data_IF_687647474671
#
_entry.id   IF_687647474671
#
_cell.length_a   1.000
_cell.length_b   1.000
_cell.length_c   1.000
_cell.angle_alpha   90.00
_cell.angle_beta   90.00
_cell.angle_gamma   90.00
#
_symmetry.space_group_name_H-M   'P 1'
#
loop_
_entity.id
_entity.type
_entity.pdbx_description
1 polymer ?
#
# COMPACT_ATOMS: atom_id res chain seq x y z
N UNK A 1 17.01 -0.46 -24.64
CA UNK A 1 16.78 -1.08 -23.30
C UNK A 1 16.79 -2.97 -23.12
N UNK A 2 17.65 -2.76 -21.84
CA UNK A 2 17.81 -4.56 -22.26
C UNK A 2 16.82 -5.37 -21.28
N UNK A 3 16.70 -6.72 -21.36
CA UNK A 3 15.75 -7.17 -21.63
C UNK A 3 17.25 -8.22 -20.02
N UNK A 4 16.20 -8.17 -19.13
CA UNK A 4 17.01 -8.89 -17.64
C UNK A 4 17.01 -10.33 -17.78
N UNK A 5 18.11 -10.89 -18.65
CA UNK A 5 18.37 -12.02 -18.55
C UNK A 5 18.17 -13.64 -17.47
N UNK A 6 18.28 -13.12 -16.43
CA UNK A 6 18.50 -13.33 -14.61
C UNK A 6 17.09 -13.38 -14.35
N UNK A 7 15.98 -13.53 -15.60
CA UNK A 7 14.24 -13.71 -15.22
C UNK A 7 14.09 -15.19 -15.41
N UNK A 8 14.71 -15.35 -16.55
CA UNK A 8 14.26 -15.63 -17.55
C UNK A 8 14.14 -17.45 -17.35
N UNK A 9 15.61 -17.57 -16.43
CA UNK A 9 15.61 -19.11 -15.89
C UNK A 9 14.76 -19.37 -14.35
N UNK A 10 13.84 -18.13 -14.29
CA UNK A 10 13.04 -18.47 -13.26
C UNK A 10 11.73 -18.45 -13.64
N UNK A 11 11.56 -18.21 -14.64
CA UNK A 11 9.82 -18.10 -15.45
C UNK A 11 10.21 -19.95 -16.18
N UNK A 12 10.72 -20.45 -16.72
CA UNK A 12 10.84 -21.43 -17.18
C UNK A 12 10.94 -22.34 -16.08
N UNK A 13 11.76 -22.24 -14.71
CA UNK A 13 11.21 -23.37 -13.58
C UNK A 13 10.01 -22.57 -13.12
N UNK A 14 9.32 -21.66 -13.00
CA UNK A 14 8.09 -21.45 -12.18
C UNK A 14 6.95 -21.48 -12.76
N UNK A 15 7.34 -22.22 -14.50
CA UNK A 15 6.21 -22.52 -15.17
C UNK A 15 6.31 -24.14 -14.59
N UNK A 16 7.52 -24.75 -15.01
CA UNK A 16 7.61 -26.05 -14.84
C UNK A 16 6.79 -26.90 -13.35
N UNK A 17 6.92 -26.06 -12.61
CA UNK A 17 6.22 -25.56 -11.33
C UNK A 17 4.49 -25.42 -10.99
N UNK A 18 3.84 -25.49 -11.80
CA UNK A 18 2.64 -24.87 -12.05
C UNK A 18 2.14 -23.48 -12.19
N UNK A 19 3.11 -22.99 -12.60
CA UNK A 19 3.07 -21.09 -12.75
C UNK A 19 2.46 -20.94 -14.07
N UNK A 20 1.71 -19.82 -13.84
CA UNK A 20 1.55 -19.41 -15.15
C UNK A 20 2.16 -17.96 -15.55
N UNK A 21 3.06 -18.13 -16.52
CA UNK A 21 3.97 -16.65 -17.23
C UNK A 21 3.95 -16.42 -18.79
N UNK A 22 3.25 -15.76 -19.19
CA UNK A 22 2.47 -16.01 -20.27
C UNK A 22 2.87 -14.26 -20.78
N UNK A 23 3.58 -14.04 -21.90
CA UNK A 23 4.26 -12.96 -22.83
C UNK A 23 4.72 -11.74 -21.47
N UNK A 24 5.74 -12.39 -20.70
CA UNK A 24 5.98 -11.43 -19.74
C UNK A 24 7.96 -11.28 -19.86
N UNK A 25 8.07 -9.88 -19.71
CA UNK A 25 9.60 -10.02 -19.41
C UNK A 25 9.87 -9.17 -18.39
N UNK A 26 10.81 -9.14 -17.19
CA UNK A 26 11.14 -7.80 -16.47
C UNK A 26 12.11 -6.74 -17.15
N UNK A 27 11.86 -5.79 -16.94
CA UNK A 27 12.68 -3.80 -17.52
C UNK A 27 12.86 -3.30 -16.49
N UNK A 28 13.62 -2.07 -16.37
CA UNK A 28 13.32 -1.03 -15.88
C UNK A 28 12.13 -0.23 -16.89
N UNK A 29 11.80 0.58 -15.94
CA UNK A 29 10.05 1.63 -16.69
C UNK A 29 10.18 2.68 -15.70
N UNK A 30 9.08 3.62 -15.84
CA UNK A 30 8.86 4.53 -15.38
C UNK A 30 8.95 4.45 -13.59
N UNK A 31 8.35 3.28 -13.29
CA UNK A 31 7.96 3.00 -12.03
C UNK A 31 9.04 1.59 -11.24
N UNK A 32 10.32 1.85 -12.06
CA UNK A 32 11.78 1.29 -11.40
C UNK A 32 11.14 -0.33 -12.26
N UNK A 33 11.87 -1.36 -11.65
CA UNK A 33 11.65 -2.91 -12.02
C UNK A 33 10.14 -3.04 -11.85
N UNK A 34 10.13 -3.72 -13.22
CA UNK A 34 8.68 -3.44 -13.20
C UNK A 34 8.56 -5.39 -14.32
N UNK A 35 7.10 -5.63 -14.59
CA UNK A 35 7.10 -6.74 -15.30
C UNK A 35 6.52 -5.90 -16.86
N UNK A 36 6.82 -6.17 -18.34
CA UNK A 36 6.24 -5.66 -19.02
C UNK A 36 6.13 -7.07 -20.26
N UNK A 37 5.24 -6.61 -21.19
CA UNK A 37 4.82 -7.58 -22.24
C UNK A 37 6.00 -7.96 -23.17
N UNK A 38 6.52 -8.97 -23.72
CA UNK A 38 7.74 -9.26 -24.48
C UNK A 38 6.79 -8.77 -25.72
N UNK A 39 5.71 -9.28 -26.34
CA UNK A 39 5.00 -8.72 -27.49
C UNK A 39 3.77 -8.09 -27.07
N UNK A 40 3.70 -6.49 -26.87
CA UNK A 40 2.73 -5.53 -26.67
C UNK A 40 1.15 -6.12 -27.64
N UNK A 41 1.23 -6.59 -28.67
CA UNK A 41 0.01 -6.82 -29.27
C UNK A 41 -0.87 -8.37 -28.77
N UNK A 42 0.01 -8.78 -27.66
CA UNK A 42 -0.60 -10.27 -27.10
C UNK A 42 -1.08 -10.20 -25.70
N UNK A 43 -2.13 -10.35 -25.32
CA UNK A 43 -2.42 -10.63 -23.72
C UNK A 43 -1.33 -11.05 -23.21
N UNK A 44 -1.11 -10.49 -21.93
CA UNK A 44 -0.17 -10.94 -20.47
C UNK A 44 -0.90 -11.76 -19.48
N UNK A 45 -0.34 -12.80 -18.95
CA UNK A 45 -0.68 -13.30 -17.92
C UNK A 45 0.42 -13.80 -16.99
N UNK A 46 0.29 -13.46 -15.26
CA UNK A 46 1.09 -14.13 -14.40
C UNK A 46 -0.27 -14.96 -13.27
N UNK A 47 0.32 -16.14 -13.18
CA UNK A 47 -0.52 -16.56 -11.98
C UNK A 47 0.21 -17.65 -11.14
N UNK A 48 0.39 -17.57 -9.66
CA UNK A 48 0.97 -18.22 -8.57
C UNK A 48 0.50 -18.95 -8.21
N UNK A 49 0.74 -20.39 -8.15
CA UNK A 49 -0.31 -21.93 -8.00
C UNK A 49 -0.21 -21.83 -6.08
N UNK A 50 -1.01 -22.19 -5.44
CA UNK A 50 -0.97 -23.00 -3.98
C UNK A 50 -0.02 -23.27 -4.03
N UNK A 51 0.28 -24.33 -4.57
CA UNK A 51 1.54 -24.73 -3.62
C UNK A 51 3.04 -23.76 -3.95
N UNK A 52 3.08 -23.06 -4.31
CA UNK A 52 4.27 -22.03 -4.30
C UNK A 52 4.00 -20.28 -3.26
N UNK A 53 2.75 -20.59 -3.06
CA UNK A 53 2.33 -19.36 -1.54
C UNK A 53 2.67 -20.12 -0.57
N UNK A 54 3.91 -18.88 -0.24
CA UNK A 54 4.45 -18.87 1.29
C UNK A 54 4.03 -18.49 2.50
N UNK A 55 3.58 -18.78 3.25
CA UNK A 55 2.78 -17.99 4.46
C UNK A 55 4.02 -17.41 4.77
N UNK A 56 4.13 -16.18 5.67
CA UNK A 56 5.11 -15.35 5.61
C UNK A 56 5.69 -15.77 7.16
N UNK A 57 5.12 -16.68 8.08
CA UNK A 57 5.16 -16.87 9.28
C UNK A 57 6.38 -18.21 8.93
N UNK A 58 6.28 -18.70 8.33
CA UNK A 58 7.25 -19.80 7.83
C UNK A 58 8.67 -19.45 6.98
N UNK A 59 9.00 -18.34 6.59
CA UNK A 59 10.16 -17.45 6.35
C UNK A 59 10.87 -16.78 7.09
N UNK A 60 12.29 -17.24 7.08
CA UNK A 60 13.35 -15.91 8.16
C UNK A 60 14.22 -15.89 7.38
N UNK A 61 15.11 -14.82 7.82
CA UNK A 61 16.29 -14.84 7.57
C UNK A 61 17.47 -15.27 8.80
N UNK A 62 18.24 -16.11 7.39
CA UNK A 62 19.76 -16.79 8.70
C UNK A 62 20.98 -16.01 7.06
N UNK A 63 22.04 -15.83 8.17
CA UNK A 63 23.13 -15.37 7.38
C UNK A 63 23.08 -14.58 5.96
N UNK A 64 22.09 -14.00 6.20
CA UNK A 64 21.81 -12.85 5.13
C UNK A 64 20.89 -13.05 4.09
N UNK A 65 20.33 -14.54 4.25
CA UNK A 65 19.63 -15.37 3.09
C UNK A 65 18.50 -15.19 3.66
N UNK A 66 16.83 -15.55 2.75
CA UNK A 66 16.06 -15.88 3.23
C UNK A 66 15.97 -17.59 3.00
N UNK A 67 15.40 -18.03 4.13
CA UNK A 67 15.21 -19.78 4.10
C UNK A 67 13.92 -19.52 4.66
N UNK A 68 13.35 -20.77 4.17
CA UNK A 68 12.33 -21.84 4.59
C UNK A 68 12.51 -22.73 6.02
N UNK A 69 11.30 -22.27 7.01
CA UNK A 69 11.53 -22.85 8.35
C UNK A 69 10.82 -24.38 8.46
N UNK A 70 9.67 -24.54 7.70
CA UNK A 70 9.02 -25.89 7.19
C UNK A 70 9.03 -25.56 6.16
N UNK A 71 9.86 -26.84 5.37
CA UNK A 71 9.75 -27.15 4.01
C UNK A 71 8.07 -28.52 3.97
N UNK A 72 8.04 -28.56 4.88
CA UNK A 72 6.67 -30.37 4.85
C UNK A 72 5.49 -30.09 3.95
N UNK A 73 5.49 -28.26 4.34
CA UNK A 73 4.53 -28.22 2.97
C UNK A 73 4.27 -28.39 1.08
N UNK A 74 6.23 -28.26 1.15
CA UNK A 74 6.70 -28.13 -0.22
C UNK A 74 7.72 -29.30 -1.05
N UNK A 75 7.43 -29.29 -1.95
CA UNK A 75 8.39 -30.98 -2.65
C UNK A 75 10.36 -29.99 -2.00
N UNK A 76 10.81 -30.75 -2.96
CA UNK A 76 11.76 -30.55 -2.75
C UNK A 76 12.50 -29.50 -4.10
N UNK A 77 11.64 -29.46 -4.89
CA UNK A 77 11.77 -28.57 -6.13
C UNK A 77 10.95 -27.51 -6.20
N UNK A 78 10.38 -27.31 -5.26
CA UNK A 78 9.28 -26.10 -5.11
C UNK A 78 10.41 -25.46 -3.85
N UNK A 79 10.88 -26.01 -2.92
CA UNK A 79 11.71 -25.62 -1.66
C UNK A 79 12.97 -24.83 -2.42
N UNK A 80 13.85 -25.81 -3.65
CA UNK A 80 14.71 -25.58 -4.09
C UNK A 80 14.81 -23.71 -4.91
N UNK A 81 13.55 -23.71 -5.96
CA UNK A 81 13.31 -22.60 -6.22
C UNK A 81 13.22 -21.26 -5.95
N UNK A 82 11.90 -21.65 -4.44
CA UNK A 82 11.81 -20.73 -4.03
C UNK A 82 12.61 -19.70 -3.28
N UNK A 83 13.08 -20.72 -2.33
CA UNK A 83 14.81 -20.19 -1.79
C UNK A 83 15.57 -19.53 -2.64
N UNK A 84 15.81 -20.27 -4.40
CA UNK A 84 16.93 -19.80 -4.74
C UNK A 84 16.25 -18.46 -5.71
N UNK A 85 14.60 -18.04 -6.29
CA UNK A 85 14.21 -16.94 -7.13
C UNK A 85 14.31 -15.90 -5.70
N UNK A 86 14.15 -16.16 -4.29
CA UNK A 86 14.17 -15.48 -3.56
C UNK A 86 16.00 -14.88 -3.22
N UNK A 87 16.47 -15.75 -2.83
CA UNK A 87 18.04 -15.36 -2.53
C UNK A 87 18.68 -14.80 -3.83
N UNK A 88 18.64 -14.90 -4.64
CA UNK A 88 19.31 -14.54 -5.78
C UNK A 88 18.40 -13.71 -7.08
N UNK A 89 17.20 -13.23 -7.03
CA UNK A 89 16.29 -12.62 -8.28
C UNK A 89 15.37 -11.22 -7.09
N UNK A 90 15.30 -12.11 -6.33
CA UNK A 90 14.30 -10.91 -5.08
C UNK A 90 15.00 -10.17 -4.32
N UNK A 91 15.01 -10.41 -3.34
CA UNK A 91 16.03 -9.95 -2.32
C UNK A 91 17.49 -9.43 -2.47
N UNK A 92 18.20 -10.74 -2.98
CA UNK A 92 19.63 -10.46 -3.29
C UNK A 92 19.45 -9.63 -4.66
N UNK A 93 18.93 -9.65 -5.30
CA UNK A 93 19.39 -8.92 -6.21
C UNK A 93 18.71 -6.96 -6.15
N UNK A 94 19.05 -6.46 -5.37
CA UNK A 94 18.71 -5.11 -4.69
C UNK A 94 17.31 -5.10 -4.33
N UNK A 95 16.33 -5.77 -4.18
CA UNK A 95 14.88 -6.00 -3.71
C UNK A 95 15.06 -5.81 -2.01
N UNK A 96 15.93 -5.88 -1.63
CA UNK A 96 16.27 -5.32 -0.01
C UNK A 96 16.55 -3.61 0.36
N UNK A 97 16.89 -3.45 -1.03
CA UNK A 97 17.84 -2.05 -1.16
C UNK A 97 16.34 -0.54 -0.56
N UNK A 98 15.45 -0.77 -1.25
CA UNK A 98 14.16 -0.08 -0.86
C UNK A 98 13.83 -0.21 0.67
N UNK A 99 13.76 -1.32 0.69
CA UNK A 99 13.54 -1.93 2.50
C UNK A 99 15.10 -1.05 3.71
N UNK A 100 16.19 -0.80 3.05
CA UNK A 100 17.21 -0.39 3.78
C UNK A 100 16.89 0.95 3.81
N UNK A 101 16.43 1.69 2.32
CA UNK A 101 16.33 3.26 1.80
C UNK A 101 15.59 3.87 3.20
N UNK A 102 14.38 3.04 2.89
CA UNK A 102 13.10 3.47 3.90
C UNK A 102 13.53 3.78 5.30
N UNK A 103 13.76 2.59 5.44
CA UNK A 103 14.55 2.35 7.44
C UNK A 103 15.56 2.96 7.69
N UNK A 104 16.74 3.58 6.78
CA UNK A 104 17.48 4.26 6.93
C UNK A 104 17.08 5.89 6.71
N UNK A 105 15.97 6.35 6.20
CA UNK A 105 15.20 7.21 6.53
C UNK A 105 14.82 7.91 7.40
N UNK A 106 13.60 6.76 7.65
CA UNK A 106 12.88 6.70 9.08
C UNK A 106 13.48 6.72 10.44
N UNK A 107 14.64 5.70 10.39
CA UNK A 107 15.39 6.32 11.72
C UNK A 107 16.07 7.10 11.93
N UNK A 108 16.90 8.10 10.46
CA UNK A 108 18.02 8.92 11.01
C UNK A 108 16.89 10.69 10.35
N UNK A 109 15.48 10.39 10.76
CA UNK A 109 14.85 11.78 10.11
C UNK A 109 14.76 12.39 11.02
N UNK A 110 14.80 13.69 11.62
CA UNK A 110 14.84 14.80 12.51
C UNK A 110 13.52 14.50 13.75
N UNK A 111 13.61 14.89 14.28
CA UNK A 111 13.09 14.81 15.77
C UNK A 111 11.50 15.36 15.52
N UNK A 112 11.96 16.70 14.79
CA UNK A 112 10.35 17.55 14.34
C UNK A 112 9.86 16.71 13.21
N UNK A 113 10.27 15.69 12.59
CA UNK A 113 9.51 15.09 11.21
C UNK A 113 9.03 13.74 12.14
N UNK A 114 9.87 13.15 12.68
CA UNK A 114 9.30 11.62 13.63
C UNK A 114 7.94 12.62 14.21
N UNK A 115 8.39 13.89 15.01
CA UNK A 115 6.85 13.86 16.30
C UNK A 115 5.47 14.47 15.35
N UNK A 116 6.10 14.71 14.12
CA UNK A 116 5.27 14.89 12.88
C UNK A 116 4.06 13.83 12.58
N UNK A 117 5.21 13.35 12.12
CA UNK A 117 4.26 11.89 11.47
C UNK A 117 3.50 11.03 12.36
N UNK A 118 4.07 10.97 14.12
CA UNK A 118 3.34 10.54 14.71
C UNK A 118 2.12 11.23 15.35
N UNK A 119 2.56 12.36 15.31
CA UNK A 119 1.03 13.69 15.93
C UNK A 119 0.03 13.49 15.34
N UNK A 120 0.33 13.55 13.91
CA UNK A 120 -0.48 13.08 12.58
C UNK A 120 -1.33 11.91 12.77
N UNK A 121 -0.77 10.85 13.31
CA UNK A 121 -0.77 9.37 12.74
C UNK A 121 -0.72 9.04 11.56
N UNK A 122 0.09 9.38 10.65
CA UNK A 122 0.61 9.15 9.35
C UNK A 122 1.38 7.58 9.51
N UNK A 123 2.49 7.73 11.05
CA UNK A 123 3.37 6.24 11.00
C UNK A 123 2.77 6.11 12.54
N UNK A 124 3.17 4.64 12.89
CA UNK A 124 2.69 4.29 14.42
C UNK A 124 4.32 4.32 14.88
N UNK A 125 4.55 4.94 16.24
CA UNK A 125 5.55 5.02 17.08
C UNK A 125 6.50 3.99 16.87
N UNK A 126 5.66 2.58 16.69
CA UNK A 126 6.64 1.71 16.86
C UNK A 126 7.75 1.49 15.38
N UNK A 127 7.16 1.84 14.47
CA UNK A 127 7.35 1.92 12.77
C UNK A 127 8.96 3.11 13.56
N UNK A 128 9.10 4.24 13.52
CA UNK A 128 10.19 4.94 14.27
C UNK A 128 10.88 4.48 14.86
N UNK A 129 10.78 3.46 15.76
CA UNK A 129 11.39 2.78 16.77
C UNK A 129 12.84 1.63 15.72
N UNK A 130 12.06 1.40 14.37
CA UNK A 130 12.77 0.53 13.75
C UNK A 130 14.25 0.95 13.45
N UNK A 131 15.07 0.40 13.36
CA UNK A 131 16.35 0.77 12.81
C UNK A 131 16.85 -0.59 11.53
N UNK A 132 18.09 -0.43 11.23
CA UNK A 132 18.17 -0.56 9.83
C UNK A 132 19.33 -1.88 10.43
N UNK A 133 18.13 -2.92 10.85
CA UNK A 133 19.13 -4.55 11.13
C UNK A 133 18.55 -5.71 10.26
N UNK A 134 19.67 -6.11 10.01
CA UNK A 134 18.56 -7.50 9.13
C UNK A 134 17.44 -7.74 9.18
N UNK A 135 16.96 -8.09 10.85
CA UNK A 135 15.42 -8.75 10.82
C UNK A 135 14.75 -7.70 10.99
N UNK A 136 14.81 -5.98 10.65
CA UNK A 136 14.37 -5.05 10.38
C UNK A 136 14.16 -4.81 8.86
N UNK A 137 14.80 -5.50 8.52
CA UNK A 137 15.09 -5.01 6.58
C UNK A 137 14.61 -5.93 5.88
N UNK A 138 14.33 -7.31 6.40
CA UNK A 138 13.56 -8.79 6.10
C UNK A 138 11.97 -8.73 6.27
N UNK A 139 12.03 -7.79 7.77
CA UNK A 139 10.39 -7.52 7.84
C UNK A 139 9.95 -6.97 6.90
N UNK A 140 10.40 -5.45 6.56
CA UNK A 140 9.83 -5.01 6.25
C UNK A 140 9.90 -4.86 4.40
N UNK A 141 10.42 -5.79 4.05
CA UNK A 141 10.84 -6.68 2.42
C UNK A 141 10.39 -8.07 2.37
N UNK A 142 9.31 -8.59 3.27
CA UNK A 142 8.16 -9.55 3.65
C UNK A 142 6.87 -8.13 3.54
N UNK A 143 7.00 -7.70 4.15
CA UNK A 143 5.50 -6.83 4.76
C UNK A 143 5.46 -5.92 3.33
N UNK A 144 5.91 -5.43 2.87
CA UNK A 144 5.60 -5.09 1.64
C UNK A 144 5.40 -5.61 0.26
N UNK A 145 5.69 -7.26 0.30
CA UNK A 145 5.20 -8.01 -0.44
C UNK A 145 4.54 -8.93 -0.57
N UNK A 146 3.87 -8.95 0.70
CA UNK A 146 2.82 -10.48 1.12
C UNK A 146 1.10 -9.54 -0.11
N UNK A 147 0.97 -10.36 -0.38
CA UNK A 147 -0.84 -10.81 -0.73
C UNK A 147 -1.58 -11.30 0.79
N UNK A 148 -2.47 -11.56 0.35
CA UNK A 148 -3.83 -12.41 0.83
C UNK A 148 -4.44 -13.25 0.67
N UNK A 149 -3.94 -14.57 1.16
CA UNK A 149 -4.78 -15.45 0.34
C UNK A 149 -5.20 -16.60 1.33
N UNK A 150 -6.69 -16.70 1.23
CA UNK A 150 -7.41 -17.60 1.92
C UNK A 150 -7.39 -17.32 3.57
N UNK A 151 -7.13 -15.85 4.03
CA UNK A 151 -7.33 -14.93 5.06
C UNK A 151 -5.96 -14.88 5.87
N UNK A 152 -4.47 -15.88 4.53
CA UNK A 152 -3.48 -15.70 5.99
C UNK A 152 -2.53 -14.64 4.84
N UNK A 153 -1.21 -14.22 5.40
CA UNK A 153 -0.52 -13.35 4.40
C UNK A 153 0.64 -14.15 4.31
N UNK A 154 0.80 -14.34 2.53
CA UNK A 154 1.64 -15.26 2.25
C UNK A 154 2.69 -14.35 0.55
N UNK A 155 3.86 -14.88 0.44
CA UNK A 155 4.63 -14.68 -0.78
C UNK A 155 4.05 -15.11 -1.84
N UNK A 156 4.63 -14.63 -2.86
CA UNK A 156 4.17 -14.94 -4.36
C UNK A 156 5.27 -14.43 -5.38
N UNK A 157 5.57 -15.96 -5.29
CA UNK A 157 7.06 -15.62 -6.82
C UNK A 157 6.46 -14.90 -7.88
N UNK A 158 6.99 -13.96 -8.59
CA UNK A 158 6.62 -13.25 -9.85
C UNK A 158 5.40 -12.42 -9.67
N UNK A 159 4.42 -12.60 -8.87
CA UNK A 159 3.72 -11.24 -8.51
C UNK A 159 3.70 -10.21 -7.81
N UNK A 160 4.42 -10.38 -6.89
CA UNK A 160 5.47 -9.34 -6.41
C UNK A 160 6.16 -8.73 -7.18
N UNK A 161 6.19 -9.05 -8.40
CA UNK A 161 7.49 -7.91 -9.46
C UNK A 161 6.23 -6.93 -10.16
N UNK A 162 5.04 -7.18 -10.26
CA UNK A 162 3.85 -5.95 -10.58
C UNK A 162 3.83 -4.91 -9.72
N UNK A 163 4.49 -4.02 -10.64
CA UNK A 163 4.59 -2.74 -10.06
C UNK A 163 2.59 -2.22 -9.63
N UNK A 164 2.62 -0.86 -8.29
CA UNK A 164 1.15 -1.03 -8.51
C UNK A 164 0.88 0.52 -9.35
N UNK A 165 -0.56 0.37 -9.92
CA UNK A 165 -1.17 1.70 -10.17
C UNK A 165 -2.48 2.06 -9.33
N UNK A 166 -3.25 2.71 -9.09
CA UNK A 166 -4.21 3.37 -8.69
C UNK A 166 -5.30 3.32 -9.55
N UNK A 167 -5.49 2.96 -11.14
CA UNK A 167 -6.16 2.86 -11.69
C UNK A 167 -6.41 1.11 -12.83
N UNK A 168 -5.25 0.47 -12.06
CA UNK A 168 -5.42 -1.08 -12.31
C UNK A 168 -6.13 -1.65 -12.44
N UNK A 169 -6.76 -2.93 -12.42
CA UNK A 169 -7.59 -3.67 -11.64
C UNK A 169 -6.46 -4.78 -10.41
N UNK A 170 -6.94 -4.73 -9.29
CA UNK A 170 -6.46 -5.85 -8.59
C UNK A 170 -6.30 -7.60 -8.54
N UNK A 171 -5.38 -7.90 -8.17
CA UNK A 171 -5.16 -9.26 -8.40
C UNK A 171 -6.41 -10.13 -8.04
N UNK A 172 -6.51 -11.31 -8.35
CA UNK A 172 -7.80 -12.15 -8.23
C UNK A 172 -7.16 -13.44 -7.12
N UNK A 173 -7.87 -13.74 -5.94
CA UNK A 173 -7.74 -14.93 -5.22
C UNK A 173 -8.79 -15.79 -6.14
N UNK A 174 -8.15 -17.18 -6.09
CA UNK A 174 -8.76 -18.22 -6.96
C UNK A 174 -8.54 -19.58 -5.84
N UNK A 175 -9.20 -20.79 -5.86
CA UNK A 175 -8.96 -21.83 -5.22
C UNK A 175 -7.48 -22.60 -5.87
N UNK A 176 -6.82 -21.95 -6.85
CA UNK A 176 -5.84 -22.47 -7.91
C UNK A 176 -4.67 -21.72 -7.36
N UNK A 177 -4.97 -21.19 -6.74
CA UNK A 177 -3.75 -19.20 -6.51
C UNK A 177 -4.31 -17.81 -6.66
N UNK A 178 -3.48 -17.21 -6.86
CA UNK A 178 -3.20 -15.78 -7.27
C UNK A 178 -3.45 -15.19 -8.50
N UNK A 179 -4.24 -14.25 -8.75
CA UNK A 179 -3.77 -14.03 -10.67
C UNK A 179 -3.87 -13.06 -10.69
N UNK A 180 -2.70 -12.61 -11.68
CA UNK A 180 -2.98 -11.39 -12.53
C UNK A 180 -4.42 -10.99 -12.69
N UNK A 181 -4.63 -9.55 -12.99
CA UNK A 181 -5.80 -8.77 -13.75
C UNK A 181 -5.18 -9.57 -15.23
N UNK A 182 -6.42 -9.79 -16.17
CA UNK A 182 -6.39 -10.02 -17.51
C UNK A 182 -5.78 -8.48 -18.02
N UNK A 183 -3.89 -8.66 -18.84
CA UNK A 183 -3.49 -7.30 -19.51
C UNK A 183 -4.23 -7.18 -20.49
N UNK A 184 -4.40 -5.87 -20.91
CA UNK A 184 -4.91 -5.77 -22.24
C UNK A 184 -3.84 -5.79 -23.22
N UNK A 185 -3.93 -5.55 -24.75
CA UNK A 185 -3.24 -5.49 -25.52
C UNK A 185 -2.86 -4.22 -26.17
N UNK A 186 -1.69 -3.92 -25.97
CA UNK A 186 -1.06 -2.77 -25.56
C UNK A 186 -0.15 -2.01 -24.71
N UNK A 187 -0.48 -2.84 -23.49
CA UNK A 187 0.21 -2.50 -22.36
C UNK A 187 1.48 -2.20 -22.44
N UNK A 188 1.73 -1.14 -22.17
CA UNK A 188 3.65 -1.03 -22.09
C UNK A 188 3.96 -1.54 -21.22
N UNK A 189 3.25 -1.49 -19.50
CA UNK A 189 3.83 -2.06 -18.37
C UNK A 189 2.56 -2.61 -17.79
N UNK A 190 2.81 -4.06 -16.81
CA UNK A 190 1.87 -4.55 -16.35
C UNK A 190 1.45 -4.17 -14.81
N UNK A 191 0.65 -3.61 -14.36
CA UNK A 191 0.48 -2.66 -13.33
C UNK A 191 -1.07 -3.46 -12.50
N UNK A 192 -0.54 -3.61 -11.35
CA UNK A 192 -2.08 -4.13 -10.97
C UNK A 192 -1.94 -2.73 -9.02
N UNK A 193 -3.44 -3.18 -8.52
CA UNK A 193 -4.32 -2.23 -7.60
C UNK A 193 -3.74 -3.39 -6.30
N UNK A 194 -2.86 -2.21 -5.72
CA UNK A 194 -2.79 -3.54 -4.69
C UNK A 194 -3.62 -3.84 -3.10
N UNK A 195 -4.23 -2.60 -2.98
CA UNK A 195 -5.65 -2.52 -2.26
C UNK A 195 -6.15 -1.39 -2.86
N UNK A 196 -7.61 -1.20 -2.82
CA UNK A 196 -8.54 -0.26 -3.17
C UNK A 196 -8.94 0.75 -1.43
N UNK A 197 -7.89 0.31 -0.95
CA UNK A 197 -8.01 1.76 0.07
C UNK A 197 -6.78 2.35 0.77
N UNK A 198 -6.01 1.85 -0.98
CA UNK A 198 -4.46 2.96 -0.33
C UNK A 198 -4.84 4.12 -0.84
N UNK A 199 -4.41 5.12 0.03
CA UNK A 199 -3.90 6.79 -0.11
C UNK A 199 -2.74 6.83 -0.11
N UNK A 200 -2.34 8.11 -0.90
CA UNK A 200 -0.81 8.23 -1.22
C UNK A 200 0.04 7.66 0.00
N UNK A 201 -0.60 8.43 1.41
CA UNK A 201 0.77 8.04 2.32
C UNK A 201 0.37 6.96 2.72
N UNK A 202 -0.80 5.65 2.25
CA UNK A 202 -0.63 4.64 2.85
C UNK A 202 0.31 3.57 2.15
N UNK A 203 0.19 4.39 0.24
CA UNK A 203 1.42 3.70 -0.24
C UNK A 203 2.67 3.91 0.21
N UNK A 204 3.31 4.96 0.48
CA UNK A 204 4.40 5.48 0.99
C UNK A 204 5.13 4.96 2.26
N UNK A 205 4.07 4.84 3.32
CA UNK A 205 4.02 4.50 4.63
C UNK A 205 4.34 2.49 4.29
N UNK A 206 3.85 2.32 3.67
CA UNK A 206 3.82 1.06 3.24
C UNK A 206 4.57 -0.01 2.71
N UNK A 207 5.01 0.63 1.14
CA UNK A 207 5.46 0.65 -0.11
C UNK A 207 6.82 1.43 0.11
N UNK A 208 6.93 2.26 0.81
CA UNK A 208 8.21 3.38 0.32
C UNK A 208 7.97 4.35 -0.74
N UNK A 209 6.98 4.26 -1.48
CA UNK A 209 7.26 5.24 -2.68
C UNK A 209 5.28 5.90 -3.00
N UNK A 210 5.58 7.24 -3.64
CA UNK A 210 4.21 7.83 -3.22
C UNK A 210 3.12 7.42 -4.99
N UNK A 211 2.27 7.52 -5.02
CA UNK A 211 1.55 7.27 -5.72
C UNK A 211 0.31 8.27 -5.92
N UNK A 212 -0.31 8.96 -7.25
CA UNK A 212 -1.77 9.56 -7.43
C UNK A 212 -2.59 8.58 -6.88
N UNK A 213 -2.87 8.47 -5.66
CA UNK A 213 -4.58 7.40 -5.27
C UNK A 213 -5.71 8.14 -5.91
N UNK A 214 -6.60 7.64 -5.47
CA UNK A 214 -7.64 7.70 -5.88
C UNK A 214 -8.93 8.60 -4.40
N UNK A 215 -8.02 8.25 -3.82
CA UNK A 215 -8.43 8.70 -2.35
C UNK A 215 -7.79 9.36 -1.41
N UNK A 216 -8.04 10.03 -0.70
CA UNK A 216 -7.30 10.81 0.91
C UNK A 216 -8.24 10.44 1.75
N UNK A 217 -7.62 9.67 3.00
CA UNK A 217 -8.58 9.46 4.54
C UNK A 217 -8.12 10.81 5.18
N UNK A 218 -8.88 10.79 5.61
CA UNK A 218 -8.86 11.71 7.34
C UNK A 218 -7.64 11.54 8.33
N UNK A 219 -6.79 11.99 8.86
CA UNK A 219 -6.42 11.93 10.19
C UNK A 219 -7.70 11.92 11.18
N UNK A 220 -6.83 11.20 12.16
CA UNK A 220 -7.68 11.14 13.38
C UNK A 220 -8.07 12.74 13.79
N UNK A 221 -9.25 12.96 14.10
CA UNK A 221 -9.58 14.35 15.02
C UNK A 221 -10.71 13.86 15.77
N UNK A 222 -11.08 15.28 16.62
CA UNK A 222 -12.11 15.52 17.31
C UNK A 222 -13.04 16.95 17.05
N UNK A 223 -14.31 17.14 17.15
CA UNK A 223 -14.64 18.44 16.89
C UNK A 223 -16.15 18.06 17.43
N UNK A 224 -15.89 19.50 18.46
CA UNK A 224 -17.65 19.48 19.38
C UNK A 224 -18.42 20.01 18.55
N UNK A 225 -19.59 19.74 18.26
CA UNK A 225 -21.04 20.71 18.29
C UNK A 225 -21.04 21.31 18.90
N UNK A 226 -20.57 22.83 18.63
CA UNK A 226 -21.30 23.92 19.56
C UNK A 226 -23.03 23.46 19.38
N UNK A 227 -24.02 23.56 20.57
CA UNK A 227 -25.10 23.55 20.75
C UNK A 227 -25.62 22.43 21.12
N UNK A 228 -25.31 20.93 20.72
CA UNK A 228 -25.51 19.53 20.82
C UNK A 228 -24.62 18.91 21.39
N UNK A 229 -24.69 18.61 22.59
CA UNK A 229 -24.01 17.68 23.46
C UNK A 229 -22.91 16.36 22.87
N UNK A 230 -23.50 16.57 21.59
CA UNK A 230 -22.48 15.66 20.83
C UNK A 230 -21.02 15.82 20.22
N UNK A 231 -19.98 14.90 20.41
CA UNK A 231 -18.52 15.35 19.54
C UNK A 231 -18.67 14.17 18.47
N UNK A 232 -17.95 14.97 17.34
CA UNK A 232 -17.88 13.81 16.17
C UNK A 232 -16.36 13.49 16.44
N UNK A 233 -15.85 12.22 16.67
CA UNK A 233 -14.43 11.62 16.72
C UNK A 233 -14.35 10.87 14.97
N UNK A 234 -13.14 10.94 14.51
CA UNK A 234 -12.08 10.59 13.80
C UNK A 234 -11.41 9.56 14.18
N UNK A 235 -11.11 8.12 14.02
CA UNK A 235 -9.39 7.25 13.80
C UNK A 235 -9.22 7.04 12.77
N UNK A 236 -9.33 7.82 11.70
CA UNK A 236 -8.53 7.88 10.69
C UNK A 236 -7.93 6.85 9.81
N UNK A 237 -8.61 5.89 9.93
CA UNK A 237 -8.38 4.21 9.86
C UNK A 237 -8.98 4.40 7.97
N UNK A 238 -7.99 3.65 7.05
CA UNK A 238 -7.80 3.02 5.55
C UNK A 238 -9.30 2.48 5.37
N UNK A 239 -10.38 2.95 4.84
CA UNK A 239 -11.39 1.87 4.69
C UNK A 239 -11.86 1.08 5.75
N UNK A 240 -13.06 0.17 5.36
CA UNK A 240 -13.57 -0.44 6.65
C UNK A 240 -12.80 -1.67 6.41
N UNK A 241 -12.76 -2.51 7.10
CA UNK A 241 -12.43 -3.85 7.44
C UNK A 241 -13.37 -4.58 6.57
N UNK A 242 -12.62 -6.31 6.55
CA UNK A 242 -13.40 -7.37 5.25
C UNK A 242 -14.83 -7.75 6.34
N UNK A 243 -15.02 -7.44 7.40
CA UNK A 243 -15.80 -7.81 8.24
C UNK A 243 -16.95 -6.90 8.99
N UNK A 244 -16.36 -5.48 8.79
CA UNK A 244 -17.39 -4.36 8.96
C UNK A 244 -18.30 -3.67 7.93
N UNK A 245 -19.21 -3.65 8.52
CA UNK A 245 -20.01 -3.16 7.38
C UNK A 245 -20.94 -1.91 7.87
N UNK A 246 -20.00 -1.09 9.22
CA UNK A 246 -20.48 0.53 9.36
C UNK A 246 -19.73 0.84 9.18
N UNK A 247 -18.99 1.80 9.02
CA UNK A 247 -18.06 3.17 9.21
C UNK A 247 -17.92 4.11 11.00
N UNK A 248 -18.76 4.24 11.57
CA UNK A 248 -19.23 4.68 12.00
C UNK A 248 -20.16 3.98 13.65
N UNK A 249 -20.23 4.44 14.86
CA UNK A 249 -21.00 4.04 15.78
C UNK A 249 -21.42 5.22 16.56
N UNK A 250 -22.16 5.13 17.32
CA UNK A 250 -22.77 6.21 18.28
C UNK A 250 -22.69 5.33 20.10
N UNK A 251 -22.19 6.27 20.66
CA UNK A 251 -21.71 6.16 21.74
C UNK A 251 -22.08 7.08 22.65
N UNK A 252 -22.77 7.03 23.73
CA UNK A 252 -23.55 7.91 24.24
C UNK A 252 -23.51 9.39 23.32
N UNK A 253 -22.66 10.58 23.58
CA UNK A 253 -22.81 11.77 23.15
C UNK A 253 -21.84 11.79 22.62
N UNK A 254 -20.76 10.45 22.25
CA UNK A 254 -19.95 11.12 20.58
C UNK A 254 -20.70 10.07 19.41
N UNK A 255 -20.49 10.56 18.60
CA UNK A 255 -20.39 9.97 16.88
C UNK A 255 -18.65 9.56 16.84
N UNK A 256 -18.26 8.33 16.92
CA UNK A 256 -17.07 7.11 16.18
C UNK A 256 -17.36 7.10 15.07
N UNK A 257 -16.21 7.84 14.13
CA UNK A 257 -16.18 7.58 12.89
C UNK A 257 -14.92 7.14 12.77
N UNK A 258 -14.86 5.64 12.29
CA UNK A 258 -13.20 4.89 12.12
C UNK A 258 -12.96 5.11 10.55
N UNK A 259 -13.53 5.14 9.49
CA UNK A 259 -13.01 5.88 7.89
C UNK A 259 -13.58 6.74 7.50
N UNK A 260 -13.27 8.03 7.04
CA UNK A 260 -13.60 8.91 6.23
C UNK A 260 -12.41 9.13 5.33
N UNK A 261 -13.03 8.95 3.72
CA UNK A 261 -12.38 10.06 2.86
C UNK A 261 -13.10 11.44 2.87
N UNK A 262 -11.95 12.42 2.58
CA UNK A 262 -11.66 13.84 2.90
C UNK A 262 -11.27 14.12 1.58
N UNK A 263 -10.48 13.37 0.68
CA UNK A 263 -10.24 13.55 -0.38
C UNK A 263 -10.57 12.78 -1.39
N UNK A 264 -10.78 12.60 -2.89
CA UNK A 264 -11.42 11.60 -3.64
C UNK A 264 -11.33 12.07 -5.21
N UNK A 265 -11.20 11.43 -6.10
CA UNK A 265 -11.03 12.01 -7.38
C UNK A 265 -12.85 11.94 -7.80
N UNK A 266 -13.80 11.22 -7.02
CA UNK A 266 -15.08 11.88 -7.19
C UNK A 266 -15.06 12.77 -6.11
N UNK A 267 -15.04 14.21 -6.53
CA UNK A 267 -15.17 15.00 -5.92
C UNK A 267 -16.40 15.56 -4.45
N UNK A 268 -17.56 15.01 -4.63
CA UNK A 268 -18.68 15.27 -4.04
C UNK A 268 -18.60 14.13 -2.90
N UNK A 269 -17.74 12.66 -3.41
CA UNK A 269 -17.84 11.56 -2.70
C UNK A 269 -17.89 11.94 -0.58
N UNK A 270 -16.77 12.42 -0.82
CA UNK A 270 -16.13 12.79 0.82
C UNK A 270 -17.14 13.66 1.31
N UNK A 271 -18.00 14.33 1.01
CA UNK A 271 -18.82 15.24 1.71
C UNK A 271 -20.29 14.65 1.70
N UNK A 272 -20.39 13.93 0.70
CA UNK A 272 -21.63 13.02 0.68
C UNK A 272 -21.56 12.09 1.47
N UNK A 273 -20.41 11.08 1.65
CA UNK A 273 -20.06 10.26 2.94
C UNK A 273 -20.42 10.44 4.37
N UNK A 274 -19.84 11.88 4.80
CA UNK A 274 -19.71 13.20 5.96
C UNK A 274 -21.19 13.08 6.17
N UNK A 275 -21.90 13.25 4.78
CA UNK A 275 -22.97 13.62 5.09
C UNK A 275 -24.34 12.59 5.68
N UNK A 276 -23.94 11.30 4.71
CA UNK A 276 -24.32 10.35 4.86
C UNK A 276 -24.30 9.67 6.82
N UNK A 277 -23.31 10.32 7.08
CA UNK A 277 -23.11 9.41 8.22
C UNK A 277 -23.55 10.48 9.37
N UNK A 278 -23.19 11.48 8.94
CA UNK A 278 -24.23 12.65 9.94
C UNK A 278 -25.38 12.78 10.08
N UNK A 279 -26.26 12.39 8.93
CA UNK A 279 -27.43 12.16 8.68
C UNK A 279 -28.45 10.70 9.66
N UNK A 280 -27.52 9.83 9.15
CA UNK A 280 -27.69 8.74 10.14
C UNK A 280 -27.39 8.53 11.66
N UNK A 281 -26.56 9.60 12.46
CA UNK A 281 -26.54 10.12 13.59
C UNK A 281 -27.93 10.69 14.13
N UNK A 282 -28.74 11.54 12.83
CA UNK A 282 -29.74 12.44 13.82
C UNK A 282 -29.20 13.60 13.40
N UNK A 283 -28.29 14.14 13.17
CA UNK A 283 -27.46 15.58 12.85
C UNK A 283 -28.05 15.69 11.23
N UNK A 284 -28.30 17.43 10.98
CA UNK A 284 -28.69 17.97 10.12
C UNK A 284 -27.98 18.11 8.98
N UNK A 285 -28.27 18.63 7.67
CA UNK A 285 -27.65 18.54 6.87
C UNK A 285 -26.80 20.03 6.57
N UNK A 286 -27.02 21.15 7.43
CA UNK A 286 -26.52 22.01 7.57
C UNK A 286 -25.00 21.96 8.90
N UNK A 287 -25.66 21.01 9.41
CA UNK A 287 -24.57 20.78 10.35
C UNK A 287 -23.20 20.11 9.33
N UNK A 288 -23.79 19.00 8.87
CA UNK A 288 -22.35 18.89 7.78
C UNK A 288 -21.92 19.45 7.00
N UNK A 289 -22.80 20.64 6.24
CA UNK A 289 -22.06 21.97 5.20
C UNK A 289 -21.16 22.39 6.30
N UNK A 290 -21.43 22.81 7.12
CA UNK A 290 -20.39 23.45 9.06
C UNK A 290 -19.39 22.63 8.71
N UNK A 291 -19.59 21.26 9.61
CA UNK A 291 -18.54 20.79 10.26
C UNK A 291 -17.26 20.26 8.71
N UNK A 292 -17.94 20.24 7.77
CA UNK A 292 -16.92 19.37 6.71
C UNK A 292 -15.59 20.36 6.16
N UNK A 293 -15.87 21.32 5.77
CA UNK A 293 -14.73 22.48 5.52
C UNK A 293 -13.76 22.47 6.75
N UNK A 294 -14.06 22.64 8.32
CA UNK A 294 -12.91 22.48 9.19
C UNK A 294 -12.37 21.29 9.15
N UNK A 295 -12.95 19.66 8.75
CA UNK A 295 -12.04 18.27 8.50
C UNK A 295 -11.37 18.59 7.45
N UNK A 296 -11.76 19.10 6.46
CA UNK A 296 -11.01 19.50 5.89
C UNK A 296 -9.56 20.11 6.00
N UNK A 297 -10.10 21.64 6.38
CA UNK A 297 -8.67 22.28 7.04
C UNK A 297 -7.89 21.27 8.15
N UNK A 298 -8.44 20.67 8.78
CA UNK A 298 -7.45 19.75 9.70
C UNK A 298 -6.50 18.99 9.12
N UNK A 299 -7.23 18.54 7.69
CA UNK A 299 -6.66 17.36 7.50
C UNK A 299 -5.81 17.86 6.36
N UNK A 300 -5.60 19.22 5.69
CA UNK A 300 -5.22 19.81 5.04
C UNK A 300 -3.39 20.52 5.52
N UNK A 301 -4.01 20.90 6.78
CA UNK A 301 -2.96 21.59 7.62
C UNK A 301 -1.77 20.76 7.99
N UNK A 302 -2.27 19.74 8.81
CA UNK A 302 -1.78 18.66 9.01
C UNK A 302 -0.49 18.04 7.75
N UNK A 303 -1.11 17.55 6.74
CA UNK A 303 -0.56 17.44 5.62
C UNK A 303 1.15 18.77 5.19
N UNK A 304 0.37 19.81 5.44
CA UNK A 304 1.24 20.98 4.70
C UNK A 304 2.30 21.27 6.10
N UNK A 305 1.90 21.27 7.46
CA UNK A 305 3.07 21.08 8.37
C UNK A 305 3.83 20.27 8.24
N UNK A 306 3.61 19.18 7.98
CA UNK A 306 4.41 18.19 7.52
C UNK A 306 5.87 18.24 6.94
N UNK A 307 5.08 18.56 5.55
CA UNK A 307 5.90 19.74 4.25
C UNK A 307 6.56 20.06 4.72
N UNK A 308 6.15 21.71 5.44
CA UNK A 308 7.01 22.52 6.10
C UNK A 308 8.15 21.86 6.74
N UNK A 309 7.87 20.97 7.47
CA UNK A 309 8.98 20.29 8.48
C UNK A 309 10.12 19.69 7.46
N UNK A 310 9.71 18.74 6.67
CA UNK A 310 10.47 18.54 5.40
C UNK A 310 11.39 19.38 4.72
N UNK A 311 11.08 20.49 5.00
CA UNK A 311 11.62 21.58 3.87
C UNK A 311 11.71 22.12 2.73
N UNK A 312 12.34 20.50 2.00
CA UNK A 312 12.72 20.59 0.56
C UNK A 312 12.45 19.12 0.05
N UNK A 313 12.11 18.50 -1.06
CA UNK A 313 11.91 16.95 -1.14
C UNK A 313 12.80 16.02 -0.86
N UNK A 314 14.23 16.51 -0.65
CA UNK A 314 15.43 15.58 -0.63
C UNK A 314 15.11 14.81 -1.47
N UNK A 315 16.06 13.36 -1.36
CA UNK A 315 16.00 12.16 -2.52
C UNK A 315 15.42 11.05 -1.52
N UNK A 316 15.39 9.58 -2.52
CA UNK A 316 14.86 8.64 -1.79
C UNK A 316 13.60 8.88 -1.16
N UNK A 317 13.29 7.40 -0.06
CA UNK A 317 12.16 7.71 1.10
C UNK A 317 11.75 9.16 1.06
N UNK A 318 12.31 10.26 1.27
CA UNK A 318 11.93 12.13 2.18
C UNK A 318 11.26 12.08 0.75
N UNK A 319 12.07 12.15 -0.81
CA UNK A 319 11.09 12.46 -2.18
C UNK A 319 10.05 11.69 -2.32
N UNK A 320 9.96 10.57 -1.87
CA UNK A 320 8.42 9.60 -1.88
C UNK A 320 7.34 10.38 -0.75
N UNK A 321 7.54 10.67 0.88
CA UNK A 321 6.92 11.08 1.74
C UNK A 321 6.42 12.83 0.95
N UNK A 322 7.42 13.66 1.00
CA UNK A 322 7.15 14.41 0.05
C UNK A 322 5.90 14.53 -1.02
N UNK A 323 5.83 13.89 -2.37
CA UNK A 323 5.09 13.70 -3.13
C UNK A 323 3.79 13.28 -2.72
N UNK A 324 3.92 11.91 -1.65
CA UNK A 324 2.70 11.78 -0.99
C UNK A 324 2.27 12.78 -0.41
N UNK A 325 2.59 13.36 0.04
CA UNK A 325 1.62 14.59 0.75
C UNK A 325 1.05 15.38 -0.01
N UNK A 326 1.64 15.87 -0.75
CA UNK A 326 1.28 17.15 -2.21
C UNK A 326 0.32 16.17 -2.85
N UNK A 327 0.01 14.88 -2.90
CA UNK A 327 -0.78 14.33 -3.87
C UNK A 327 -1.81 14.20 -3.08
N UNK A 328 -2.19 13.90 -1.67
CA UNK A 328 -3.12 13.85 -0.97
C UNK A 328 -3.80 15.00 -0.63
N UNK A 329 -3.17 16.35 -0.51
CA UNK A 329 -3.18 17.84 -0.46
C UNK A 329 -3.97 18.21 -1.42
N UNK A 330 -3.72 17.81 -2.86
CA UNK A 330 -4.30 18.29 -3.98
C UNK A 330 -5.80 17.47 -4.35
N UNK A 331 -5.43 16.21 -3.73
CA UNK A 331 -6.91 15.37 -3.91
C UNK A 331 -7.44 16.19 -3.09
N UNK A 332 -7.57 16.35 -1.59
CA UNK A 332 -8.24 17.31 -0.83
C UNK A 332 -8.50 18.37 -1.26
N UNK A 333 -7.53 19.21 -1.81
CA UNK A 333 -8.37 20.73 -2.08
C UNK A 333 -9.57 20.59 -3.12
N UNK A 334 -9.02 19.47 -4.29
CA UNK A 334 -10.19 19.42 -5.77
C UNK A 334 -11.33 18.44 -5.54
N UNK A 335 -11.75 18.14 -3.64
CA UNK A 335 -12.81 17.74 -3.35
C UNK A 335 -13.89 18.97 -3.33
N UNK A 336 -13.46 20.23 -3.57
CA UNK A 336 -14.16 21.17 -3.44
C UNK A 336 -15.70 22.10 -3.91
N UNK A 337 -15.42 21.35 -5.29
CA UNK A 337 -16.66 21.74 -6.45
C UNK A 337 -17.36 20.90 -6.97
N UNK A 338 -17.99 20.14 -5.68
CA UNK A 338 -19.15 18.96 -5.60
C UNK A 338 -20.31 19.17 -4.83
#
# INVERSE_FOLDING_TARGET
MTVDKGLQVYLERFVALGGIAENVCQREGEFGRGIFPIDPSRSAKIMTPRSLLINHANISIHDGEIIIKDKTCFTAEESVFIESYYNNHSWGSNGNVDSINYLNFISKACESVKNALVNFAFVDKNLLSLGVSPQSIFKRFVDERVFVFEGNSVLAPLMELINHSAYALPFRVTASGLHSPAFERGSTELLSKYSPKNSSMSIWKKYGFACRCIVAYSIPFEISINNESVSVRCFGQLGLGHRENKSFSLVADALSIKSLPVGCLSASLPFATFNSILCSAGLSVDVAKSLFPKVREINIKARSNLLSTLQEPGLGAQAELYKALEYEIELIESSLDG
#
